data_IF_342817934791
#
_entry.id   IF_342817934791
#
_cell.length_a   1.000
_cell.length_b   1.000
_cell.length_c   1.000
_cell.angle_alpha   90.00
_cell.angle_beta   90.00
_cell.angle_gamma   90.00
#
_symmetry.space_group_name_H-M   'P 1'
#
loop_
_entity.id
_entity.type
_entity.pdbx_description
1 polymer ?
#
# COMPACT_ATOMS: atom_id res chain seq x y z
N UNK A 1 -25.67 62.94 -17.95
CA UNK A 1 -25.57 61.69 -19.46
C UNK A 1 -24.56 61.51 -19.71
N UNK A 2 -24.79 59.90 -19.59
CA UNK A 2 -23.70 59.19 -19.68
C UNK A 2 -24.33 57.50 -19.96
N UNK A 3 -23.62 57.74 -21.53
CA UNK A 3 -24.12 56.28 -22.04
C UNK A 3 -23.47 55.08 -21.71
N UNK A 4 -24.57 53.66 -21.26
CA UNK A 4 -23.80 52.66 -20.90
C UNK A 4 -23.08 51.81 -22.08
N UNK A 5 -22.02 51.35 -22.08
CA UNK A 5 -21.14 50.50 -22.66
C UNK A 5 -21.80 48.90 -22.51
N UNK A 6 -22.07 49.03 -24.10
CA UNK A 6 -22.27 47.43 -24.00
C UNK A 6 -21.05 46.18 -24.28
N UNK A 7 -20.83 45.72 -23.56
CA UNK A 7 -19.71 44.50 -23.45
C UNK A 7 -20.63 43.30 -23.78
N UNK A 8 -19.91 43.18 -25.21
CA UNK A 8 -20.18 41.49 -26.04
C UNK A 8 -20.10 40.73 -25.44
N UNK A 9 -20.66 40.23 -24.48
CA UNK A 9 -20.38 38.22 -24.34
C UNK A 9 -20.06 37.61 -25.22
N UNK A 10 -19.09 37.30 -25.52
CA UNK A 10 -18.24 36.00 -26.70
C UNK A 10 -18.71 34.69 -25.75
N UNK A 11 -20.30 34.28 -26.21
CA UNK A 11 -20.27 32.54 -25.97
C UNK A 11 -19.03 31.61 -26.74
N UNK A 12 -17.38 31.66 -25.99
CA UNK A 12 -16.95 30.28 -26.66
C UNK A 12 -18.07 28.75 -26.44
N UNK A 13 -18.25 28.51 -27.60
CA UNK A 13 -18.80 26.79 -27.26
C UNK A 13 -17.71 25.96 -27.28
N UNK A 14 -17.35 25.74 -25.90
CA UNK A 14 -16.41 24.58 -25.56
C UNK A 14 -17.22 23.39 -25.89
N UNK A 15 -16.76 22.65 -27.20
CA UNK A 15 -16.87 21.35 -27.25
C UNK A 15 -16.28 20.44 -26.04
N UNK A 16 -17.15 20.00 -25.38
CA UNK A 16 -16.81 19.25 -24.54
C UNK A 16 -16.65 17.46 -25.33
N UNK A 17 -15.65 17.14 -25.47
CA UNK A 17 -15.49 15.57 -26.08
C UNK A 17 -15.56 15.04 -24.90
N UNK A 18 -16.13 13.73 -25.29
CA UNK A 18 -16.18 12.80 -24.13
C UNK A 18 -14.83 12.04 -24.27
N UNK A 19 -14.21 12.07 -23.19
CA UNK A 19 -12.82 11.35 -22.92
C UNK A 19 -13.59 9.99 -22.58
N UNK A 20 -13.05 9.18 -23.20
CA UNK A 20 -13.85 7.53 -22.50
C UNK A 20 -12.81 7.56 -21.61
N UNK A 21 -13.26 7.13 -20.48
CA UNK A 21 -12.45 6.37 -19.39
C UNK A 21 -12.17 5.32 -19.62
N UNK A 22 -10.92 5.11 -19.99
CA UNK A 22 -10.40 3.51 -19.95
C UNK A 22 -10.06 3.60 -18.45
N UNK A 23 -11.05 2.65 -17.90
CA UNK A 23 -11.22 2.31 -16.97
C UNK A 23 -9.81 0.66 -16.70
N UNK A 24 -8.82 1.48 -16.88
CA UNK A 24 -7.74 0.48 -16.69
C UNK A 24 -7.89 -0.40 -15.31
N UNK A 25 -8.24 -1.50 -15.06
CA UNK A 25 -8.07 -2.35 -13.97
C UNK A 25 -6.80 -2.54 -13.98
N UNK A 26 -5.78 -1.66 -13.14
CA UNK A 26 -4.12 -2.46 -12.82
C UNK A 26 -4.58 -3.19 -11.87
N UNK A 27 -5.02 -4.31 -11.82
CA UNK A 27 -5.00 -5.74 -10.69
C UNK A 27 -3.37 -5.83 -10.28
N UNK A 28 -3.20 -5.13 -9.03
CA UNK A 28 -2.39 -5.51 -8.05
C UNK A 28 -1.72 -6.69 -8.61
N UNK A 29 -0.49 -6.52 -9.61
CA UNK A 29 0.18 -7.77 -9.64
C UNK A 29 1.01 -7.92 -9.23
N UNK A 30 0.37 -8.50 -7.41
CA UNK A 30 1.83 -9.39 -6.87
C UNK A 30 2.40 -10.00 -7.70
N UNK A 31 3.76 -9.26 -8.09
CA UNK A 31 4.47 -10.17 -8.75
C UNK A 31 4.54 -11.97 -7.92
N UNK A 32 4.07 -12.75 -8.58
CA UNK A 32 4.37 -14.01 -7.50
C UNK A 32 5.70 -14.17 -8.79
N UNK A 33 6.70 -13.97 -8.12
CA UNK A 33 7.82 -14.81 -8.64
C UNK A 33 7.77 -16.09 -9.32
N UNK A 34 8.10 -16.72 -10.13
CA UNK A 34 7.99 -18.07 -10.74
C UNK A 34 8.83 -18.85 -9.67
N UNK A 35 8.49 -19.92 -8.67
CA UNK A 35 9.20 -20.69 -8.03
C UNK A 35 10.01 -21.23 -9.01
N UNK A 36 11.58 -21.20 -8.67
CA UNK A 36 12.71 -22.06 -9.40
C UNK A 36 12.07 -23.83 -9.29
N UNK A 37 12.53 -24.13 -10.45
CA UNK A 37 12.53 -25.53 -10.54
C UNK A 37 13.43 -26.46 -9.36
N UNK A 38 12.91 -27.21 -8.25
CA UNK A 38 13.42 -27.63 -7.33
C UNK A 38 14.90 -28.38 -7.93
N UNK A 39 16.07 -27.63 -7.46
CA UNK A 39 17.41 -28.26 -7.67
C UNK A 39 18.03 -28.25 -6.48
N UNK A 40 17.89 -30.05 -6.31
CA UNK A 40 19.02 -30.61 -5.28
C UNK A 40 19.63 -29.68 -4.14
N UNK A 41 19.50 -30.13 -3.06
CA UNK A 41 20.24 -29.51 -1.94
C UNK A 41 21.07 -27.87 -1.85
N UNK A 42 20.20 -27.24 -1.10
CA UNK A 42 20.34 -26.72 0.13
C UNK A 42 19.48 -26.52 1.24
N UNK A 43 19.50 -26.65 2.51
CA UNK A 43 18.29 -26.47 3.49
C UNK A 43 18.54 -25.46 3.68
N UNK A 44 18.76 -23.70 3.16
CA UNK A 44 18.41 -22.69 3.89
C UNK A 44 17.29 -22.54 4.09
N UNK A 45 17.16 -22.42 5.56
CA UNK A 45 16.08 -22.29 6.34
C UNK A 45 15.63 -20.83 6.51
N UNK A 46 15.65 -20.50 4.49
CA UNK A 46 14.78 -19.46 4.84
C UNK A 46 13.44 -18.94 5.45
N UNK A 47 14.12 -18.47 6.77
CA UNK A 47 12.52 -18.15 7.41
C UNK A 47 11.82 -17.26 6.85
N UNK A 48 10.86 -17.50 5.96
CA UNK A 48 10.19 -16.73 5.60
C UNK A 48 8.88 -15.84 6.70
N UNK A 49 8.27 -15.44 6.24
CA UNK A 49 6.96 -14.51 7.17
C UNK A 49 6.05 -14.39 6.14
N UNK A 50 4.71 -15.25 6.38
CA UNK A 50 3.50 -14.53 5.92
C UNK A 50 2.38 -13.58 6.08
N UNK A 51 2.67 -12.69 6.09
CA UNK A 51 2.21 -11.59 6.48
C UNK A 51 0.76 -11.20 5.76
N UNK A 52 -0.38 -11.38 6.67
CA UNK A 52 -1.84 -10.82 6.27
C UNK A 52 -2.20 -9.53 6.48
N UNK A 53 -2.50 -8.63 5.59
CA UNK A 53 -2.56 -7.23 5.95
C UNK A 53 -4.16 -7.48 5.89
N UNK A 54 -4.79 -6.86 6.56
CA UNK A 54 -6.04 -5.41 6.58
C UNK A 54 -5.41 -3.71 6.30
N UNK A 55 -5.71 -3.60 5.32
CA UNK A 55 -5.72 -2.11 4.62
C UNK A 55 -7.42 -1.71 4.77
N UNK A 56 -7.94 -0.37 5.65
CA UNK A 56 -8.74 -0.05 5.56
C UNK A 56 -7.97 2.02 5.39
N UNK A 57 -8.64 1.68 4.15
CA UNK A 57 -8.28 3.31 3.20
C UNK A 57 -9.33 3.79 2.76
N UNK A 58 -9.39 4.79 3.67
CA UNK A 58 -10.56 5.67 3.03
C UNK A 58 -11.79 5.17 3.29
N UNK A 59 -12.07 4.19 3.99
CA UNK A 59 -13.42 3.10 4.09
C UNK A 59 -13.28 1.77 2.56
N UNK A 60 -12.47 1.63 2.03
CA UNK A 60 -12.06 0.69 1.17
C UNK A 60 -11.11 -0.25 1.87
N UNK A 61 -11.77 -1.52 2.64
CA UNK A 61 -11.42 -2.50 2.97
C UNK A 61 -10.55 -3.77 1.93
N UNK A 62 -8.90 -3.80 1.84
CA UNK A 62 -8.09 -4.70 1.23
C UNK A 62 -7.65 -5.96 2.08
N UNK A 63 -7.75 -7.32 2.10
CA UNK A 63 -6.90 -8.28 2.87
C UNK A 63 -5.54 -8.73 1.79
N UNK A 64 -4.59 -8.06 1.48
CA UNK A 64 -3.46 -9.03 1.28
C UNK A 64 -2.59 -9.87 2.10
N UNK A 65 -2.27 -11.15 1.51
CA UNK A 65 -1.12 -12.00 2.36
C UNK A 65 -0.16 -11.68 1.14
N UNK A 66 0.80 -11.48 1.87
CA UNK A 66 2.17 -11.61 1.16
C UNK A 66 3.46 -12.67 1.93
N UNK A 67 4.15 -12.99 1.23
CA UNK A 67 5.29 -13.75 1.41
C UNK A 67 6.78 -12.53 1.89
N UNK A 68 7.14 -12.55 3.01
CA UNK A 68 8.38 -11.76 2.90
C UNK A 68 9.65 -12.79 3.49
N UNK A 69 10.78 -11.71 3.32
CA UNK A 69 12.21 -12.68 4.30
C UNK A 69 12.20 -11.73 5.21
N UNK A 70 13.46 -12.13 6.04
CA UNK A 70 13.80 -11.43 7.09
C UNK A 70 14.00 -10.44 6.75
N UNK A 71 13.55 -9.00 6.84
CA UNK A 71 15.03 -7.78 6.59
C UNK A 71 14.64 -7.23 5.09
N UNK A 72 13.32 -8.01 4.41
CA UNK A 72 13.15 -7.71 3.31
C UNK A 72 12.04 -6.65 3.14
N UNK A 73 12.26 -5.58 2.22
CA UNK A 73 10.97 -4.45 2.32
C UNK A 73 9.87 -5.03 1.55
N UNK A 74 9.08 -5.07 1.86
CA UNK A 74 8.06 -4.87 0.59
C UNK A 74 7.23 -3.47 0.96
N UNK A 75 6.53 -3.38 -0.06
CA UNK A 75 5.82 -1.83 -1.12
C UNK A 75 4.72 -2.72 -1.46
N UNK A 76 3.49 -2.56 -0.83
CA UNK A 76 2.44 -2.02 -1.68
C UNK A 76 1.93 -0.86 -1.96
N UNK A 77 1.31 -0.34 -2.98
CA UNK A 77 0.96 0.71 -3.63
C UNK A 77 -0.66 0.65 -4.23
N UNK A 78 -1.40 1.51 -4.68
CA UNK A 78 -2.82 1.97 -4.49
C UNK A 78 -2.94 3.20 -5.02
N UNK A 79 -3.94 3.64 -5.49
CA UNK A 79 -4.82 5.00 -5.78
C UNK A 79 -6.43 5.15 -4.81
N UNK A 80 -6.80 6.57 -4.08
CA UNK A 80 -7.96 6.15 -3.93
C UNK A 80 -8.59 7.18 -4.62
N UNK A 81 -9.36 7.36 -5.15
CA UNK A 81 -9.34 8.60 -6.59
C UNK A 81 -8.15 9.01 -7.04
N UNK A 82 -8.01 10.00 -7.33
CA UNK A 82 -6.78 10.20 -7.93
C UNK A 82 -5.47 10.74 -7.07
N UNK A 83 -5.65 9.96 -5.95
CA UNK A 83 -4.25 10.46 -4.74
C UNK A 83 -3.87 9.08 -4.38
N UNK A 84 -2.64 8.61 -5.17
CA UNK A 84 -2.02 7.86 -5.21
C UNK A 84 -1.27 7.32 -3.48
N UNK A 85 -1.45 6.04 -2.71
CA UNK A 85 -0.79 5.77 -1.57
C UNK A 85 0.25 5.15 -1.52
N UNK A 86 1.48 4.48 -0.84
CA UNK A 86 1.49 3.42 -0.49
C UNK A 86 2.29 2.92 0.74
N UNK A 87 2.27 1.23 0.77
CA UNK A 87 2.48 1.44 2.21
C UNK A 87 3.51 0.51 1.82
N UNK A 88 4.91 0.71 2.78
CA UNK A 88 6.14 0.27 2.89
C UNK A 88 6.17 -0.19 4.09
N UNK A 89 6.68 -1.81 4.39
CA UNK A 89 7.01 -2.06 5.70
C UNK A 89 7.84 -3.32 5.52
N UNK A 90 9.07 -3.62 6.53
CA UNK A 90 10.24 -4.43 6.63
C UNK A 90 9.93 -5.36 8.19
N UNK A 91 10.06 -6.46 8.42
CA UNK A 91 10.08 -7.64 9.38
C UNK A 91 11.29 -7.66 9.65
N UNK A 92 12.22 -7.61 10.69
CA UNK A 92 13.01 -8.02 11.04
C UNK A 92 13.29 -8.76 12.36
N UNK A 93 13.14 -9.80 12.63
CA UNK A 93 13.75 -10.76 13.73
C UNK A 93 14.54 -10.30 14.34
N UNK A 94 14.20 -10.46 15.51
CA UNK A 94 15.14 -9.93 16.95
C UNK A 94 15.71 -11.11 17.27
N UNK A 95 14.91 -12.28 17.03
CA UNK A 95 15.44 -13.55 18.44
C UNK A 95 14.91 -15.08 17.56
N UNK A 96 15.10 -16.28 18.34
CA UNK A 96 14.69 -16.97 18.01
C UNK A 96 13.34 -17.63 18.86
N UNK A 97 12.93 -16.62 19.77
CA UNK A 97 11.57 -16.64 20.47
C UNK A 97 10.54 -16.32 19.52
N UNK A 98 10.52 -15.65 18.55
CA UNK A 98 10.25 -15.03 17.73
C UNK A 98 9.70 -13.68 17.58
N UNK A 99 10.55 -13.00 18.54
CA UNK A 99 10.14 -11.41 18.64
C UNK A 99 10.30 -11.00 17.21
N UNK A 100 9.84 -9.68 16.89
CA UNK A 100 9.75 -8.96 15.29
C UNK A 100 10.11 -7.59 15.90
N UNK A 101 10.54 -6.75 15.29
CA UNK A 101 10.54 -5.72 14.24
C UNK A 101 9.59 -4.88 13.33
N UNK A 102 8.78 -4.45 13.31
CA UNK A 102 8.25 -4.19 12.43
C UNK A 102 8.51 -2.75 12.10
N UNK A 103 8.94 -2.42 10.69
CA UNK A 103 8.92 -0.95 10.42
C UNK A 103 7.99 -0.62 9.21
N UNK A 104 6.93 0.22 9.63
CA UNK A 104 6.41 0.48 8.26
C UNK A 104 6.15 1.88 8.06
N UNK A 105 6.18 2.37 6.69
CA UNK A 105 5.96 3.85 6.06
C UNK A 105 4.87 3.87 5.64
N UNK A 106 4.49 4.95 5.77
CA UNK A 106 2.55 5.30 5.01
C UNK A 106 3.03 6.19 4.46
N UNK A 107 2.78 6.64 3.27
CA UNK A 107 2.45 7.55 2.35
C UNK A 107 1.40 7.77 1.01
N UNK A 108 1.10 9.31 1.05
CA UNK A 108 0.21 9.46 0.39
C UNK A 108 0.33 10.74 -0.07
N UNK A 109 0.31 10.95 -1.73
CA UNK A 109 0.52 11.95 -2.42
C UNK A 109 1.66 12.29 -2.29
N UNK A 110 2.74 11.10 -2.22
CA UNK A 110 4.56 11.55 -1.89
C UNK A 110 4.60 12.20 -0.58
N UNK A 111 3.52 12.54 -0.01
CA UNK A 111 3.73 12.86 1.63
C UNK A 111 3.88 11.63 2.77
N UNK A 112 4.21 11.04 3.69
CA UNK A 112 4.61 10.57 4.89
C UNK A 112 3.52 11.11 6.07
N UNK A 113 2.62 10.11 6.01
CA UNK A 113 1.29 9.69 7.24
C UNK A 113 2.28 9.45 8.30
N UNK A 114 2.27 8.03 8.18
CA UNK A 114 3.35 7.71 9.27
C UNK A 114 4.23 7.00 8.59
N UNK A 115 4.92 6.65 10.06
CA UNK A 115 6.34 6.20 9.77
C UNK A 115 6.60 5.06 11.31
N UNK A 116 5.68 4.78 11.85
CA UNK A 116 5.80 3.59 12.89
C UNK A 116 6.73 2.86 12.64
N UNK A 117 7.56 2.49 14.03
CA UNK A 117 8.21 1.27 14.66
C UNK A 117 7.58 0.62 16.09
N UNK A 118 7.04 -0.92 15.39
CA UNK A 118 6.51 -1.71 16.44
C UNK A 118 7.41 -2.76 16.41
N UNK A 119 7.31 -3.05 17.98
CA UNK A 119 8.10 -4.14 18.69
C UNK A 119 6.92 -5.35 18.24
N UNK A 120 6.60 -6.78 17.89
CA UNK A 120 5.64 -7.39 17.62
C UNK A 120 6.36 -9.36 18.06
N UNK A 121 5.22 -9.98 18.67
CA UNK A 121 5.80 -11.52 18.11
C UNK A 121 5.19 -11.80 17.29
N UNK A 122 5.91 -13.21 16.70
CA UNK A 122 4.88 -13.84 15.97
C UNK A 122 3.63 -14.30 15.96
N UNK A 123 2.70 -14.43 15.29
CA UNK A 123 0.97 -14.13 15.66
C UNK A 123 0.46 -13.18 16.22
N UNK A 124 0.96 -12.11 16.44
CA UNK A 124 0.64 -10.99 17.00
C UNK A 124 0.13 -10.11 16.16
N UNK A 125 -1.29 -9.23 15.93
CA UNK A 125 -1.66 -8.51 15.39
C UNK A 125 -0.68 -6.93 15.58
N UNK A 126 -0.43 -6.47 14.60
CA UNK A 126 0.21 -4.80 14.69
C UNK A 126 -0.79 -4.28 13.81
N UNK A 127 -1.01 -3.47 14.86
CA UNK A 127 -1.48 -2.07 14.32
C UNK A 127 -1.17 -0.61 14.19
N UNK A 128 -1.29 0.06 12.55
CA UNK A 128 -0.12 1.33 12.08
C UNK A 128 -1.77 2.47 11.98
N UNK A 129 -2.09 3.31 12.71
CA UNK A 129 -3.09 4.26 12.65
C UNK A 129 -2.06 5.55 12.04
N UNK A 130 -2.62 6.36 10.74
CA UNK A 130 -2.12 7.50 10.22
C UNK A 130 -3.21 8.72 10.84
N UNK A 131 -4.61 8.11 10.31
CA UNK A 131 -5.67 9.24 10.87
C UNK A 131 -6.89 8.26 10.79
N UNK A 132 -7.52 8.86 10.93
CA UNK A 132 -8.94 8.65 11.29
C UNK A 132 -9.71 7.67 10.26
N UNK A 133 -9.01 7.74 9.03
CA UNK A 133 -9.49 6.97 7.78
C UNK A 133 -9.22 6.40 7.32
N UNK A 134 -7.33 5.97 7.43
CA UNK A 134 -6.49 5.29 7.36
C UNK A 134 -6.00 4.08 8.80
N UNK A 135 -6.13 2.92 8.49
CA UNK A 135 -5.88 2.00 9.61
C UNK A 135 -5.52 0.66 8.83
N UNK A 136 -3.84 0.24 9.53
CA UNK A 136 -3.30 -0.97 8.58
C UNK A 136 -3.14 -1.67 9.54
N UNK A 137 -3.80 -3.20 9.61
CA UNK A 137 -3.45 -4.15 10.81
C UNK A 137 -2.29 -5.06 9.78
N UNK A 138 -1.65 -5.61 10.50
CA UNK A 138 -0.37 -6.80 10.27
C UNK A 138 -0.24 -7.87 11.41
N UNK A 139 -0.56 -9.64 10.32
CA UNK A 139 -0.71 -10.51 11.57
C UNK A 139 0.67 -10.88 10.50
N UNK A 140 1.59 -11.37 11.58
CA UNK A 140 3.09 -11.98 10.85
C UNK A 140 3.17 -13.53 11.83
N UNK A 141 3.14 -14.23 10.86
CA UNK A 141 3.20 -15.78 10.75
C UNK A 141 4.43 -16.41 10.76
N UNK A 142 4.80 -17.54 10.76
CA UNK A 142 6.24 -18.04 10.06
C UNK A 142 5.53 -18.97 8.97
N UNK A 143 6.21 -19.62 8.19
CA UNK A 143 6.11 -20.14 7.03
C UNK A 143 7.30 -21.51 7.02
#
# INVERSE_FOLDING_TARGET
>A
MSAPSSSRMRRRLCLALPVAAVAGMVGSAAQARPLPPAGIGHTNHHTGFEVALKLDMFGEVSKPVVVAQNAERITLRGVHGDTPWALQFTIVRMDHHGNLRVLARLTSNGEVLAAPIRSAVVGQRVVVRADDQIDVALLVRRV
#
